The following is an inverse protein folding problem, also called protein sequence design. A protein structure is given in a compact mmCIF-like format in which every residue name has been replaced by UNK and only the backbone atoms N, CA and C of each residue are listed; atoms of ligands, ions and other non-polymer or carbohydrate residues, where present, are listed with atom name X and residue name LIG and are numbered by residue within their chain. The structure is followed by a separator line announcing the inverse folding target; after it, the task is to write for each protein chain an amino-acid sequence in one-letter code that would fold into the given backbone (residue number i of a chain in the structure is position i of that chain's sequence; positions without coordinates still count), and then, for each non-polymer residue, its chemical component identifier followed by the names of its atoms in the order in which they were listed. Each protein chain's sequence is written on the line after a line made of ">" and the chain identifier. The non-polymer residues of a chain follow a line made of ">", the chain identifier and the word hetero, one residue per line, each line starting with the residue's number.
data_IF_919002965056
#
_entry.id   IF_919002965056
#
_cell.length_a   1.000
_cell.length_b   1.000
_cell.length_c   1.000
_cell.angle_alpha   90.00
_cell.angle_beta   90.00
_cell.angle_gamma   90.00
#
_symmetry.space_group_name_H-M   'P 1'
#
loop_
_entity.id
_entity.type
_entity.pdbx_description
1 polymer ?
#
# COMPACT_ATOMS: atom_id res chain seq x y z
N UNK A 1 -22.51 -84.10 -44.80
CA UNK A 1 -23.44 -85.18 -44.22
C UNK A 1 -23.53 -85.40 -42.72
N UNK A 2 -24.87 -85.52 -42.16
CA UNK A 2 -25.48 -85.44 -40.82
C UNK A 2 -24.54 -86.34 -39.58
N UNK A 3 -24.93 -85.70 -38.14
CA UNK A 3 -26.06 -86.75 -37.19
C UNK A 3 -26.53 -86.00 -35.92
N UNK A 4 -27.61 -85.72 -36.11
CA UNK A 4 -28.16 -85.67 -34.85
C UNK A 4 -27.98 -86.74 -33.98
N UNK A 5 -28.34 -86.61 -32.48
CA UNK A 5 -28.84 -86.87 -31.33
C UNK A 5 -28.14 -86.93 -29.99
N UNK A 6 -29.15 -86.26 -29.03
CA UNK A 6 -30.41 -86.81 -28.65
C UNK A 6 -29.43 -87.20 -27.30
N UNK A 7 -30.16 -86.72 -25.82
CA UNK A 7 -31.51 -86.41 -25.20
C UNK A 7 -31.81 -86.32 -23.71
N UNK A 8 -32.90 -86.28 -23.35
CA UNK A 8 -33.16 -86.06 -21.92
C UNK A 8 -32.64 -85.15 -21.30
N UNK A 9 -33.37 -85.00 -19.74
CA UNK A 9 -34.27 -84.78 -19.10
C UNK A 9 -34.36 -83.81 -17.75
N UNK A 10 -35.19 -83.08 -17.33
CA UNK A 10 -36.66 -83.26 -17.52
C UNK A 10 -37.42 -82.15 -17.05
N UNK A 11 -38.50 -81.04 -17.37
CA UNK A 11 -39.69 -81.36 -16.73
C UNK A 11 -39.41 -80.75 -15.26
N UNK A 12 -40.07 -80.69 -14.57
CA UNK A 12 -41.81 -79.84 -14.49
C UNK A 12 -41.66 -78.46 -13.75
N UNK A 13 -42.97 -77.87 -13.85
CA UNK A 13 -43.41 -76.73 -13.08
C UNK A 13 -43.53 -75.30 -13.83
N UNK A 14 -43.55 -75.06 -14.74
CA UNK A 14 -45.00 -74.14 -15.42
C UNK A 14 -45.21 -72.84 -14.67
N UNK A 15 -45.06 -71.79 -15.74
CA UNK A 15 -45.95 -70.91 -15.52
C UNK A 15 -46.54 -70.12 -14.49
N UNK A 16 -46.66 -68.84 -15.06
CA UNK A 16 -47.38 -67.91 -15.08
C UNK A 16 -47.36 -66.44 -15.21
N UNK A 17 -47.14 -66.03 -16.97
CA UNK A 17 -47.98 -64.35 -17.31
C UNK A 17 -48.95 -64.11 -16.86
N UNK A 18 -48.74 -62.55 -15.94
CA UNK A 18 -49.95 -61.68 -17.01
C UNK A 18 -49.73 -60.33 -16.24
N UNK A 19 -50.23 -59.52 -17.40
CA UNK A 19 -51.01 -58.06 -16.62
C UNK A 19 -49.70 -56.89 -16.30
N UNK A 20 -49.39 -55.74 -17.24
CA UNK A 20 -48.98 -55.08 -17.58
C UNK A 20 -49.94 -54.18 -17.26
N UNK A 21 -50.48 -53.09 -15.59
CA UNK A 21 -51.84 -52.22 -15.77
C UNK A 21 -50.85 -50.65 -16.15
N UNK A 22 -51.76 -50.35 -17.58
CA UNK A 22 -51.57 -48.83 -17.85
C UNK A 22 -52.61 -47.84 -16.75
N UNK A 23 -51.44 -47.17 -16.29
CA UNK A 23 -51.66 -46.03 -15.64
C UNK A 23 -50.98 -44.60 -16.11
N UNK A 24 -52.34 -43.88 -16.85
CA UNK A 24 -51.26 -42.65 -17.09
C UNK A 24 -51.13 -41.82 -16.22
N UNK A 25 -49.70 -41.00 -15.82
CA UNK A 25 -49.74 -40.02 -14.80
C UNK A 25 -48.93 -39.68 -15.84
N UNK A 26 -49.55 -38.10 -15.67
CA UNK A 26 -49.29 -36.81 -16.29
C UNK A 26 -48.27 -36.15 -14.66
N UNK A 27 -47.05 -36.43 -15.15
CA UNK A 27 -46.40 -35.14 -14.91
C UNK A 27 -44.96 -35.03 -16.16
N UNK A 28 -44.05 -33.94 -15.92
CA UNK A 28 -42.81 -33.66 -17.21
C UNK A 28 -41.73 -33.88 -16.65
N UNK A 29 -40.74 -34.57 -17.76
CA UNK A 29 -39.55 -34.83 -16.74
C UNK A 29 -38.98 -33.88 -16.00
N UNK A 30 -38.39 -34.09 -14.68
CA UNK A 30 -37.01 -33.45 -14.36
C UNK A 30 -35.93 -33.68 -15.77
N UNK A 31 -35.83 -32.66 -16.40
CA UNK A 31 -34.34 -32.41 -17.05
C UNK A 31 -33.43 -31.52 -16.27
N UNK A 32 -33.05 -32.25 -15.32
CA UNK A 32 -31.53 -31.16 -15.69
C UNK A 32 -30.98 -30.08 -16.40
N UNK A 33 -31.90 -29.47 -16.95
CA UNK A 33 -31.12 -28.31 -17.87
C UNK A 33 -29.99 -27.50 -16.73
N UNK A 34 -28.86 -27.08 -17.18
CA UNK A 34 -27.72 -26.83 -16.48
C UNK A 34 -27.61 -24.98 -16.90
N UNK A 35 -28.65 -24.23 -16.07
CA UNK A 35 -28.32 -23.25 -16.39
C UNK A 35 -27.03 -22.51 -16.20
N UNK A 36 -26.57 -22.73 -17.73
CA UNK A 36 -25.47 -22.26 -17.87
C UNK A 36 -25.55 -20.41 -17.81
N UNK A 37 -25.87 -19.74 -16.27
CA UNK A 37 -26.05 -18.98 -15.85
C UNK A 37 -24.69 -17.85 -16.85
N UNK A 38 -24.80 -17.31 -17.52
CA UNK A 38 -23.82 -16.12 -17.77
C UNK A 38 -23.74 -15.14 -16.97
N UNK A 39 -22.50 -15.40 -16.30
CA UNK A 39 -21.73 -14.65 -15.68
C UNK A 39 -22.02 -13.09 -16.83
N UNK A 40 -22.59 -11.86 -16.44
CA UNK A 40 -23.03 -11.00 -16.42
C UNK A 40 -21.54 -10.32 -16.09
N UNK A 41 -20.78 -9.15 -17.27
CA UNK A 41 -19.48 -9.10 -16.45
C UNK A 41 -19.62 -8.45 -15.20
N UNK A 42 -19.61 -9.11 -14.20
CA UNK A 42 -18.95 -7.89 -12.50
C UNK A 42 -18.27 -7.17 -13.23
N UNK A 43 -19.04 -5.58 -12.57
CA UNK A 43 -17.98 -4.47 -12.96
C UNK A 43 -16.89 -4.54 -12.19
N UNK A 44 -15.80 -4.70 -13.20
CA UNK A 44 -14.65 -4.54 -12.62
C UNK A 44 -14.44 -3.36 -12.13
N UNK A 45 -14.53 -3.03 -11.00
CA UNK A 45 -14.00 -1.40 -10.57
C UNK A 45 -12.61 -1.91 -10.92
N UNK A 46 -11.81 -1.11 -11.79
CA UNK A 46 -10.25 -1.00 -12.18
C UNK A 46 -9.45 -0.48 -10.76
N UNK A 47 -9.50 -1.14 -10.04
CA UNK A 47 -8.63 -0.57 -9.07
C UNK A 47 -7.50 0.09 -9.34
N UNK A 48 -7.77 1.65 -9.49
CA UNK A 48 -6.38 2.44 -10.03
C UNK A 48 -6.04 2.06 -8.73
N UNK A 49 -4.66 1.81 -8.39
CA UNK A 49 -3.72 2.04 -7.87
C UNK A 49 -2.37 3.45 -8.13
N UNK A 50 -2.63 4.19 -7.18
CA UNK A 50 -1.80 5.12 -6.77
C UNK A 50 -0.16 4.03 -6.13
N UNK A 51 0.76 5.25 -7.30
CA UNK A 51 2.23 5.08 -6.46
C UNK A 51 2.49 5.57 -4.53
N UNK A 52 3.12 4.91 -3.99
CA UNK A 52 3.61 5.99 -2.91
C UNK A 52 5.09 5.76 -3.09
N UNK A 53 5.43 6.81 -2.84
CA UNK A 53 7.10 7.56 -2.54
C UNK A 53 7.39 7.88 -1.33
N UNK A 54 8.33 7.55 -0.97
CA UNK A 54 8.78 8.55 0.35
C UNK A 54 9.80 9.71 -0.54
N UNK A 55 9.56 10.93 0.09
CA UNK A 55 10.07 12.26 -0.74
C UNK A 55 11.01 12.56 0.88
N UNK A 56 12.67 12.70 0.13
CA UNK A 56 13.61 12.83 0.69
C UNK A 56 13.95 13.87 0.56
N UNK A 57 14.02 15.08 1.87
CA UNK A 57 14.41 16.41 1.38
C UNK A 57 16.27 16.55 2.28
N UNK A 58 16.98 17.41 1.76
CA UNK A 58 17.98 17.43 2.00
C UNK A 58 18.53 18.72 1.38
N UNK A 59 18.60 19.85 2.36
CA UNK A 59 18.88 21.37 2.45
C UNK A 59 20.91 21.31 2.62
N UNK A 60 21.37 20.14 3.23
CA UNK A 60 23.12 19.59 3.03
C UNK A 60 23.22 18.63 4.27
N UNK A 61 23.97 17.88 3.87
CA UNK A 61 24.66 16.27 4.28
C UNK A 61 24.87 16.40 5.74
N UNK A 62 24.86 17.67 6.13
CA UNK A 62 25.17 17.78 7.93
C UNK A 62 24.10 18.06 8.24
N UNK A 63 22.97 18.00 7.78
CA UNK A 63 21.79 18.24 8.60
C UNK A 63 20.82 17.05 8.82
N UNK A 64 20.10 16.80 9.48
CA UNK A 64 18.84 15.47 9.36
C UNK A 64 17.86 15.89 8.11
N UNK A 65 18.06 14.44 7.48
CA UNK A 65 16.78 14.77 6.30
C UNK A 65 15.51 15.15 6.83
N UNK A 66 14.17 15.58 5.94
CA UNK A 66 13.23 15.75 6.33
C UNK A 66 12.48 14.51 5.27
N UNK A 67 11.82 13.98 6.10
CA UNK A 67 10.78 12.92 5.14
C UNK A 67 9.44 13.36 5.20
N UNK A 68 8.99 13.08 4.13
CA UNK A 68 7.62 13.02 3.68
C UNK A 68 7.16 11.80 2.66
N UNK A 69 5.46 11.63 2.69
CA UNK A 69 4.61 10.24 2.03
C UNK A 69 4.42 11.31 0.93
N UNK A 70 5.06 11.27 -0.33
CA UNK A 70 4.30 11.79 -1.74
C UNK A 70 3.84 10.43 -2.39
N UNK A 71 2.47 11.71 -2.81
CA UNK A 71 1.62 10.55 -3.78
C UNK A 71 1.24 11.43 -4.98
N UNK A 72 1.38 11.17 -6.29
CA UNK A 72 1.52 11.83 -7.18
C UNK A 72 -0.19 12.06 -7.51
N UNK A 73 -0.92 12.58 -8.33
CA UNK A 73 -1.97 13.34 -8.96
C UNK A 73 -1.89 12.00 -10.09
N UNK A 74 -3.67 11.45 -10.10
CA UNK A 74 -3.93 10.50 -10.98
C UNK A 74 -3.38 10.88 -12.45
N UNK A 75 -3.10 11.87 -12.99
CA UNK A 75 -2.60 12.27 -14.30
C UNK A 75 -0.72 12.24 -14.07
N UNK A 76 -0.34 12.25 -13.07
CA UNK A 76 1.24 11.98 -13.23
C UNK A 76 1.76 11.18 -12.05
N UNK A 77 1.65 9.56 -12.54
CA UNK A 77 2.08 8.98 -11.95
C UNK A 77 2.64 7.79 -13.17
N UNK A 78 3.76 7.23 -12.91
CA UNK A 78 4.63 6.92 -13.64
C UNK A 78 5.23 5.49 -12.33
N UNK A 79 5.48 4.35 -13.04
CA UNK A 79 6.27 3.23 -12.60
C UNK A 79 8.06 3.49 -12.09
N UNK A 80 7.99 5.04 -12.61
CA UNK A 80 9.28 4.82 -13.11
C UNK A 80 10.10 6.12 -12.35
N UNK A 81 8.92 6.80 -11.44
CA UNK A 81 9.31 8.40 -10.91
C UNK A 81 10.42 7.86 -10.01
N UNK A 82 10.40 7.17 -9.21
CA UNK A 82 11.95 7.19 -8.39
C UNK A 82 13.31 7.34 -9.13
N UNK A 83 13.33 7.02 -10.43
CA UNK A 83 14.72 6.69 -11.31
C UNK A 83 14.94 8.31 -12.25
N UNK A 84 13.83 8.70 -12.16
CA UNK A 84 13.61 10.01 -13.26
C UNK A 84 12.32 11.56 -12.99
N UNK A 85 12.54 11.48 -11.47
CA UNK A 85 11.64 12.46 -11.74
C UNK A 85 11.84 13.77 -11.70
N UNK A 86 12.75 14.55 -12.32
CA UNK A 86 13.65 15.58 -12.66
C UNK A 86 13.16 15.71 -14.48
N UNK A 87 12.80 14.74 -14.82
CA UNK A 87 12.95 14.84 -16.75
C UNK A 87 11.39 15.67 -16.59
N UNK A 88 9.93 15.00 -16.10
CA UNK A 88 8.94 15.37 -16.31
C UNK A 88 8.04 15.70 -15.29
N UNK A 89 7.18 16.45 -15.25
CA UNK A 89 5.85 17.15 -14.23
C UNK A 89 5.85 15.90 -13.52
N UNK A 90 5.91 15.71 -12.00
CA UNK A 90 4.88 15.04 -11.02
C UNK A 90 4.44 16.42 -9.90
N UNK A 91 3.66 16.09 -10.50
CA UNK A 91 2.72 17.24 -9.54
C UNK A 91 1.86 16.10 -8.34
N UNK A 92 1.76 16.00 -7.06
CA UNK A 92 1.25 15.40 -6.50
C UNK A 92 1.00 15.60 -5.22
N UNK A 93 0.34 15.24 -4.31
CA UNK A 93 0.18 15.50 -2.80
C UNK A 93 1.48 14.99 -1.97
N UNK A 94 2.48 15.77 -1.03
CA UNK A 94 3.30 15.87 -0.25
C UNK A 94 2.67 16.05 1.34
N UNK A 95 2.94 14.81 2.32
CA UNK A 95 2.01 14.85 3.26
C UNK A 95 3.60 14.44 4.68
N UNK A 96 3.29 15.64 5.04
CA UNK A 96 4.46 15.49 6.49
C UNK A 96 4.34 16.40 7.38
N UNK A 97 5.04 16.56 8.54
CA UNK A 97 5.23 17.50 9.48
C UNK A 97 6.01 18.57 9.81
N UNK A 98 5.66 19.50 9.66
CA UNK A 98 6.78 20.76 9.53
C UNK A 98 6.56 21.61 11.14
N UNK A 99 7.38 21.86 11.15
CA UNK A 99 7.36 22.95 12.24
C UNK A 99 9.26 22.93 13.27
N UNK A 100 8.73 23.56 14.27
CA UNK A 100 10.49 24.04 15.24
C UNK A 100 10.27 23.12 16.65
N UNK A 101 11.06 21.83 16.68
CA UNK A 101 10.80 21.50 17.81
C UNK A 101 11.39 21.61 19.01
N UNK A 102 11.71 23.20 19.35
CA UNK A 102 11.63 23.55 21.06
C UNK A 102 10.64 24.51 20.96
N UNK A 103 9.70 25.40 19.73
CA UNK A 103 8.89 26.41 20.51
C UNK A 103 7.76 26.11 20.47
N UNK A 104 7.51 25.86 18.36
CA UNK A 104 6.13 25.12 17.85
C UNK A 104 5.73 23.90 17.87
N UNK A 105 7.17 23.27 18.24
CA UNK A 105 6.34 21.83 17.84
C UNK A 105 6.35 21.55 16.32
N UNK A 106 5.62 20.24 15.79
CA UNK A 106 5.22 20.09 14.41
C UNK A 106 4.38 20.11 14.37
N UNK A 107 3.70 20.11 13.50
CA UNK A 107 2.17 20.26 12.34
C UNK A 107 1.99 19.59 11.00
N UNK A 108 0.95 18.97 11.15
CA UNK A 108 1.10 18.22 10.12
C UNK A 108 0.58 18.67 8.88
N UNK A 109 1.13 18.59 7.61
CA UNK A 109 0.27 19.49 6.70
C UNK A 109 0.52 18.59 5.20
N UNK A 110 -0.54 19.02 4.53
CA UNK A 110 -0.41 18.97 3.14
C UNK A 110 0.10 19.75 2.26
N UNK A 111 0.39 19.59 0.95
CA UNK A 111 0.47 20.19 0.19
C UNK A 111 -0.14 19.67 -1.36
N UNK A 112 -0.85 20.29 -1.67
CA UNK A 112 -1.84 19.87 -3.00
C UNK A 112 -0.68 20.32 -4.14
N UNK A 113 -0.33 19.42 -5.46
CA UNK A 113 -0.37 20.14 -6.67
C UNK A 113 1.30 20.51 -6.24
N UNK A 114 2.03 20.15 -5.37
CA UNK A 114 3.48 20.41 -5.37
C UNK A 114 4.39 19.88 -6.89
N UNK A 115 5.08 20.38 -7.25
CA UNK A 115 5.64 19.96 -8.46
C UNK A 115 7.16 19.37 -8.58
N UNK A 116 7.00 17.78 -7.89
CA UNK A 116 8.19 17.33 -7.01
C UNK A 116 9.40 17.95 -8.19
N UNK A 117 9.39 17.76 -9.79
CA UNK A 117 10.63 17.93 -10.62
C UNK A 117 11.42 19.03 -10.20
N UNK A 118 10.95 19.78 -10.00
CA UNK A 118 11.13 21.58 -9.55
C UNK A 118 11.51 21.75 -8.33
N UNK A 119 11.77 20.99 -7.13
CA UNK A 119 11.97 21.24 -5.88
C UNK A 119 13.49 20.80 -5.55
N UNK A 120 14.65 22.14 -5.59
CA UNK A 120 15.82 22.02 -5.45
C UNK A 120 16.03 20.85 -4.20
N UNK A 121 15.37 21.01 -2.85
CA UNK A 121 15.49 19.94 -1.85
C UNK A 121 15.33 18.63 -2.00
N UNK A 122 14.64 18.19 -2.72
CA UNK A 122 14.10 16.39 -2.80
C UNK A 122 15.55 16.05 -3.07
N UNK A 123 16.31 15.45 -2.54
CA UNK A 123 17.45 14.49 -2.70
C UNK A 123 17.13 13.17 -3.54
N UNK A 124 16.28 12.66 -2.80
CA UNK A 124 15.85 11.24 -3.12
C UNK A 124 14.47 10.86 -2.95
N UNK A 125 13.97 10.44 -4.05
CA UNK A 125 12.08 9.93 -4.11
C UNK A 125 12.49 8.51 -3.92
N UNK A 126 11.94 7.76 -3.48
CA UNK A 126 11.81 6.09 -2.95
C UNK A 126 10.61 5.80 -3.21
N UNK A 127 10.34 4.26 -4.04
CA UNK A 127 9.25 4.19 -4.04
C UNK A 127 8.80 2.77 -2.70
N UNK A 128 7.96 3.09 -2.08
CA UNK A 128 7.42 2.69 -1.01
C UNK A 128 6.35 1.42 -1.11
N UNK A 129 5.50 1.82 -2.63
CA UNK A 129 4.80 0.48 -2.92
C UNK A 129 3.23 1.49 -3.31
N UNK A 130 2.44 0.62 -3.29
CA UNK A 130 0.67 1.28 -4.00
C UNK A 130 -0.06 1.49 -2.90
N UNK A 131 -1.13 2.25 -3.36
CA UNK A 131 -2.45 2.58 -2.14
C UNK A 131 -3.82 2.67 -3.54
N UNK A 132 -4.97 1.73 -2.79
CA UNK A 132 -6.09 2.53 -3.77
C UNK A 132 -6.43 3.96 -3.74
N UNK A 133 -6.51 4.16 -5.09
CA UNK A 133 -6.64 5.32 -5.35
C UNK A 133 -7.66 6.24 -4.91
N UNK A 134 -8.78 4.73 -4.37
CA UNK A 134 -10.57 5.39 -3.81
C UNK A 134 -9.88 5.79 -2.14
N UNK A 135 -9.10 5.72 -1.85
CA UNK A 135 -8.24 6.15 -0.73
C UNK A 135 -7.51 7.94 -0.53
N UNK A 136 -6.94 7.79 -1.67
CA UNK A 136 -6.25 9.23 -2.05
C UNK A 136 -7.27 10.57 -2.55
N UNK A 137 -7.18 11.76 -2.19
CA UNK A 137 -7.38 12.54 -2.49
C UNK A 137 -6.72 13.23 -3.99
N UNK A 138 -7.67 12.81 -5.37
CA UNK A 138 -7.17 13.57 -6.18
C UNK A 138 -7.86 15.35 -6.15
N UNK A 139 -7.01 16.34 -6.19
CA UNK A 139 -7.49 18.01 -5.85
C UNK A 139 -8.18 18.06 -7.54
N UNK A 140 -8.93 19.00 -6.97
CA UNK A 140 -10.12 19.58 -8.31
C UNK A 140 -9.51 20.72 -9.42
N UNK A 141 -8.75 21.43 -8.67
CA UNK A 141 -7.91 22.60 -8.83
C UNK A 141 -6.25 22.13 -9.43
N UNK A 142 -5.71 22.18 -10.22
CA UNK A 142 -4.37 22.28 -10.15
C UNK A 142 -3.37 23.04 -9.47
N UNK A 143 -4.00 24.16 -8.79
CA UNK A 143 -3.12 25.63 -8.45
C UNK A 143 -2.33 24.63 -7.17
N UNK A 144 -1.74 24.84 -6.79
CA UNK A 144 -0.51 24.98 -5.18
C UNK A 144 -1.37 25.45 -4.03
N UNK A 145 -1.71 24.42 -3.34
CA UNK A 145 -2.61 24.83 -2.13
C UNK A 145 -1.78 23.80 -0.85
N UNK A 146 -1.50 24.73 0.07
CA UNK A 146 -1.09 24.47 1.39
C UNK A 146 -2.12 24.10 2.45
N UNK A 147 -2.84 22.84 3.14
CA UNK A 147 -3.28 22.85 4.21
C UNK A 147 -3.58 21.68 5.47
N UNK A 148 -3.90 21.77 6.82
CA UNK A 148 -3.78 21.04 7.50
C UNK A 148 -5.15 19.83 7.02
N UNK A 149 -6.32 19.56 6.87
CA UNK A 149 -7.45 19.06 6.68
C UNK A 149 -6.98 17.98 6.39
N UNK A 150 -6.95 17.05 6.75
CA UNK A 150 -7.48 15.17 5.69
C UNK A 150 -8.32 15.55 5.19
N UNK A 151 -8.69 15.08 4.00
CA UNK A 151 -9.42 14.46 2.95
C UNK A 151 -9.98 13.31 2.60
N UNK A 152 -9.21 12.14 2.67
CA UNK A 152 -9.55 11.05 2.51
C UNK A 152 -8.66 9.87 2.91
N UNK A 153 -9.34 8.85 3.15
CA UNK A 153 -9.16 7.67 3.94
C UNK A 153 -7.61 7.93 4.50
N UNK A 154 -7.08 7.24 3.86
CA UNK A 154 -4.97 7.73 4.01
C UNK A 154 -4.72 8.85 4.71
N UNK A 155 -5.37 10.27 4.15
CA UNK A 155 -4.98 10.95 5.07
C UNK A 155 -5.63 11.00 6.79
N UNK A 156 -6.71 10.55 6.57
CA UNK A 156 -7.80 10.54 7.59
C UNK A 156 -7.20 9.52 8.91
N UNK A 157 -6.38 8.52 8.41
CA UNK A 157 -5.49 7.60 9.38
C UNK A 157 -4.10 8.33 9.47
N UNK A 158 -3.93 8.97 8.78
CA UNK A 158 -2.34 9.75 9.13
C UNK A 158 -2.59 10.61 10.17
N UNK A 159 -3.49 11.58 9.92
CA UNK A 159 -4.04 12.27 11.09
C UNK A 159 -4.07 11.90 12.65
N UNK A 160 -4.17 10.93 12.66
CA UNK A 160 -4.59 9.98 13.99
C UNK A 160 -3.31 9.94 14.68
N UNK A 161 -2.18 9.85 13.55
CA UNK A 161 -0.85 10.00 14.32
C UNK A 161 -0.11 11.14 14.80
N UNK A 162 -0.16 11.67 16.30
CA UNK A 162 0.34 12.68 16.51
C UNK A 162 1.87 13.41 16.17
N UNK A 163 1.68 14.42 15.44
CA UNK A 163 2.86 15.54 15.14
C UNK A 163 4.05 15.19 16.25
N UNK A 164 5.15 15.33 15.99
CA UNK A 164 6.23 15.45 17.56
C UNK A 164 5.80 16.94 18.15
N UNK A 165 5.73 16.41 19.33
CA UNK A 165 5.77 17.30 20.61
C UNK A 165 6.54 18.62 20.43
N UNK A 166 6.24 20.03 21.06
CA UNK A 166 7.45 20.90 21.28
C UNK A 166 7.92 21.01 22.68
N UNK A 167 9.23 21.57 22.79
CA UNK A 167 9.86 21.61 24.17
C UNK A 167 10.79 20.47 24.47
N UNK A 168 11.22 19.60 22.53
CA UNK A 168 11.84 18.65 22.54
C UNK A 168 13.42 18.86 22.84
N UNK A 169 14.24 18.24 23.67
CA UNK A 169 16.00 18.53 23.51
C UNK A 169 16.62 18.25 22.34
N UNK A 170 16.66 19.26 21.74
CA UNK A 170 17.21 19.46 20.42
C UNK A 170 19.14 18.64 20.20
N UNK A 171 19.64 18.79 21.06
CA UNK A 171 20.96 17.65 21.40
C UNK A 171 21.08 16.69 22.01
N UNK A 172 19.63 15.96 22.80
CA UNK A 172 19.59 14.88 23.17
C UNK A 172 19.62 13.88 21.36
N UNK A 173 19.97 12.49 21.31
CA UNK A 173 20.34 11.35 20.21
C UNK A 173 18.65 11.34 20.10
N UNK A 174 18.14 11.31 18.94
CA UNK A 174 16.83 10.84 18.48
C UNK A 174 16.48 9.04 19.40
N UNK A 175 15.75 9.29 20.45
CA UNK A 175 15.32 7.80 20.80
C UNK A 175 13.83 7.10 20.12
N UNK A 176 12.81 8.42 19.49
CA UNK A 176 11.53 8.01 19.11
C UNK A 176 10.71 7.85 20.57
N UNK A 177 10.68 8.23 21.55
CA UNK A 177 10.18 8.71 22.45
C UNK A 177 9.75 9.87 23.11
N UNK A 178 11.16 10.10 23.85
CA UNK A 178 11.25 11.81 24.30
C UNK A 178 11.52 12.72 23.32
N UNK A 179 12.52 12.51 22.13
CA UNK A 179 13.18 13.04 20.98
C UNK A 179 12.61 12.17 19.91
N UNK A 180 11.36 12.54 19.30
CA UNK A 180 11.00 12.34 17.78
C UNK A 180 10.85 13.59 17.22
N UNK A 181 11.32 13.17 15.77
CA UNK A 181 11.08 14.46 14.78
C UNK A 181 10.31 13.77 12.90
N UNK A 182 10.34 14.20 12.38
CA UNK A 182 9.30 14.31 10.94
C UNK A 182 9.71 12.65 10.67
N UNK A 183 11.22 12.70 10.32
CA UNK A 183 11.84 10.71 10.03
C UNK A 183 10.96 9.62 10.92
N UNK A 184 10.66 9.83 12.52
CA UNK A 184 10.09 9.18 13.32
C UNK A 184 8.53 8.99 12.99
N UNK A 185 8.11 9.71 12.98
CA UNK A 185 6.86 9.91 12.35
C UNK A 185 6.30 9.66 11.21
N UNK A 186 7.14 10.06 10.28
CA UNK A 186 7.09 9.02 9.02
C UNK A 186 6.91 7.58 9.43
N UNK A 187 7.70 7.31 10.34
CA UNK A 187 7.57 5.71 10.53
C UNK A 187 6.41 5.22 11.12
N UNK A 188 6.25 5.82 12.11
CA UNK A 188 4.69 5.28 12.42
C UNK A 188 3.46 5.68 11.57
N UNK A 189 3.61 6.50 10.71
CA UNK A 189 2.26 6.87 9.79
C UNK A 189 2.53 5.46 8.98
N UNK A 190 3.70 5.43 8.12
CA UNK A 190 3.70 3.64 7.61
C UNK A 190 3.45 2.48 8.01
N UNK A 191 3.58 2.80 9.24
CA UNK A 191 3.65 1.04 10.19
C UNK A 191 1.95 1.24 10.41
N UNK A 192 1.41 2.06 10.36
CA UNK A 192 -0.12 2.45 10.62
C UNK A 192 -0.72 2.34 9.42
N UNK A 193 -0.14 3.03 8.35
CA UNK A 193 -0.84 2.46 6.91
C UNK A 193 -1.27 0.92 6.19
N UNK A 194 0.02 0.08 6.97
CA UNK A 194 0.38 -1.05 6.63
C UNK A 194 -0.63 -1.88 7.21
N UNK A 195 -0.62 -1.63 8.67
CA UNK A 195 -2.02 -2.27 9.66
C UNK A 195 -3.45 -2.41 9.26
N UNK A 196 -3.69 -0.85 8.41
CA UNK A 196 -4.78 -0.40 7.86
C UNK A 196 -5.33 -1.45 6.43
N UNK A 197 -3.35 -1.81 5.65
CA UNK A 197 -4.06 -2.39 4.69
C UNK A 197 -4.08 -0.94 3.26
N UNK A 198 -3.65 -0.10 3.45
CA UNK A 198 -3.53 0.89 2.93
C UNK A 198 -2.85 1.42 2.18
N UNK A 199 -1.58 0.64 2.58
CA UNK A 199 -0.32 0.66 1.32
C UNK A 199 0.24 -0.55 1.52
N UNK A 200 0.96 -0.99 0.83
CA UNK A 200 1.93 -2.33 0.29
C UNK A 200 2.95 -2.23 1.55
N UNK A 201 2.84 -4.07 2.03
CA UNK A 201 3.69 -3.90 3.26
C UNK A 201 5.16 -4.16 2.75
N UNK A 202 5.56 -3.46 3.79
CA UNK A 202 7.56 -2.89 3.51
C UNK A 202 7.39 -2.21 3.06
N UNK A 203 6.59 -0.96 2.85
CA UNK A 203 6.72 0.71 2.74
C UNK A 203 7.54 0.77 4.12
N UNK A 204 7.09 0.61 5.05
CA UNK A 204 7.57 1.19 6.39
C UNK A 204 9.35 0.27 6.13
N UNK A 205 9.49 -0.55 6.10
CA UNK A 205 10.61 -1.45 5.95
C UNK A 205 12.04 -1.00 5.00
N UNK A 206 11.14 -0.53 4.02
CA UNK A 206 12.14 0.80 3.15
C UNK A 206 12.26 1.95 3.17
N UNK A 207 11.01 2.83 4.12
CA UNK A 207 11.57 3.64 4.30
C UNK A 207 12.84 3.37 5.69
N UNK A 208 12.18 2.51 6.63
CA UNK A 208 13.30 2.76 7.81
C UNK A 208 15.12 2.59 6.95
N UNK A 209 15.21 2.17 5.62
CA UNK A 209 16.67 1.73 5.21
C UNK A 209 16.88 3.18 4.70
N UNK A 210 16.67 4.12 4.55
CA UNK A 210 16.83 5.63 4.25
C UNK A 210 17.09 6.68 5.31
N UNK A 211 16.45 6.08 6.35
CA UNK A 211 16.63 6.87 7.72
C UNK A 211 18.19 7.30 8.43
N UNK A 212 18.12 8.28 9.13
CA UNK A 212 19.60 8.71 9.08
C UNK A 212 19.58 8.04 10.78
N UNK A 213 21.04 8.01 11.41
CA UNK A 213 20.99 7.51 12.29
C UNK A 213 20.89 8.22 13.13
N UNK A 214 20.47 8.07 14.73
CA UNK A 214 19.95 8.50 15.67
C UNK A 214 20.53 10.01 16.43
N UNK A 215 22.14 9.70 15.76
CA UNK A 215 23.20 10.53 16.35
C UNK A 215 23.50 12.05 14.98
N UNK A 216 22.86 11.93 13.60
CA UNK A 216 23.33 12.51 12.53
C UNK A 216 22.12 13.41 12.54
N UNK A 217 22.92 14.65 12.46
CA UNK A 217 22.53 16.02 12.36
C UNK A 217 21.72 16.79 13.74
N UNK A 218 22.44 16.26 14.97
CA UNK A 218 21.71 16.94 16.63
C UNK A 218 22.86 18.11 16.01
N UNK A 219 22.37 19.15 16.69
CA UNK A 219 22.47 20.76 16.81
C UNK A 219 23.74 20.35 17.93
N UNK A 220 24.93 20.63 17.64
CA UNK A 220 26.34 20.97 18.50
C UNK A 220 26.88 20.00 18.67
N UNK A 221 26.53 18.52 17.96
CA UNK A 221 27.41 17.54 17.55
C UNK A 221 28.05 17.85 16.25
N UNK A 222 28.85 17.86 16.43
CA UNK A 222 30.36 17.77 15.26
C UNK A 222 30.52 16.28 15.49
N UNK A 223 30.57 15.58 14.07
CA UNK A 223 30.50 13.99 13.83
C UNK A 223 31.56 13.02 14.54
N UNK A 224 31.92 12.80 15.24
CA UNK A 224 32.76 12.16 16.20
C UNK A 224 33.19 10.79 15.51
N UNK A 225 33.72 10.61 14.25
CA UNK A 225 34.24 9.84 13.83
C UNK A 225 35.66 9.80 13.79
N UNK A 226 36.01 9.50 15.37
CA UNK A 226 37.79 9.32 15.67
C UNK A 226 37.57 7.50 16.29
N UNK A 227 37.98 6.75 15.44
CA UNK A 227 38.30 5.36 15.69
C UNK A 227 39.82 5.54 16.36
N UNK A 228 39.66 5.26 17.63
CA UNK A 228 41.45 4.92 18.34
C UNK A 228 42.28 4.07 17.09
N UNK A 229 43.19 4.56 16.92
CA UNK A 229 44.19 3.66 16.77
C UNK A 229 44.60 2.94 17.05
N UNK A 230 44.61 1.82 16.13
CA UNK A 230 45.58 0.80 16.76
C UNK A 230 46.73 1.17 17.35
N UNK A 231 46.86 0.45 18.47
CA UNK A 231 48.31 1.13 19.19
C UNK A 231 49.13 -0.56 19.15
N UNK A 232 49.94 -0.46 17.52
CA UNK A 232 50.70 -1.37 17.91
C UNK A 232 52.37 -1.39 18.73
N UNK A 233 52.79 -1.58 19.32
CA UNK A 233 54.50 -2.04 19.78
C UNK A 233 54.10 -3.03 20.91
#
# INVERSE_FOLDING_TARGET
>A
MPMLMGGNTDSDFIQMALQLPQLRFSSLPILVTCLLLKQEPSYAVYMAYRSVYLAKYRGSPSQRAHFAIFIPNSTNDNPDLDKDWKSKSCMGTVIHVVGEPLMKGYTLEFKRNEECSTSPDIDELVFLGTVDSTHVHDPLNPDFVRETHPRQTLEQEIATIAPPPRGQDIRAPIDGVRTKRCQEWTMECLSRLEEQCLVSSGAAKIAQSHRDAPNHGIFGQSGASKTPGSAAQ
#
